data_IF_165553680934
#
_entry.id   IF_165553680934
#
_cell.length_a   1.000
_cell.length_b   1.000
_cell.length_c   1.000
_cell.angle_alpha   90.00
_cell.angle_beta   90.00
_cell.angle_gamma   90.00
#
_symmetry.space_group_name_H-M   'P 1'
#
loop_
_entity.id
_entity.type
_entity.pdbx_description
1 polymer ?
#
# COMPACT_ATOMS: atom_id res chain seq x y z
N UNK A 1 -4.30 -0.03 18.82
CA UNK A 1 -5.04 0.88 17.45
C UNK A 1 -4.76 1.79 16.87
N UNK A 2 -3.33 2.12 16.13
CA UNK A 2 -3.32 3.16 15.33
C UNK A 2 -4.14 3.17 13.89
N UNK A 3 -5.23 4.19 14.21
CA UNK A 3 -5.67 4.31 12.74
C UNK A 3 -4.43 5.60 11.80
N UNK A 4 -4.25 4.54 10.42
CA UNK A 4 -3.24 5.07 9.54
C UNK A 4 -4.24 5.72 8.87
N UNK A 5 -3.96 7.61 8.96
CA UNK A 5 -4.58 7.85 7.64
C UNK A 5 -3.99 7.67 6.07
N UNK A 6 -5.13 7.16 5.99
CA UNK A 6 -4.95 7.08 4.17
C UNK A 6 -5.28 8.62 3.99
N UNK A 7 -4.23 9.47 3.72
CA UNK A 7 -4.32 10.34 2.78
C UNK A 7 -5.06 10.28 1.62
N UNK A 8 -6.30 10.31 1.41
CA UNK A 8 -6.89 10.68 -0.14
C UNK A 8 -6.84 11.10 -1.15
N UNK A 9 -5.76 12.36 -0.54
CA UNK A 9 -4.86 13.40 -1.58
C UNK A 9 -4.44 12.80 -2.58
N UNK A 10 -3.55 11.64 -2.68
CA UNK A 10 -2.82 11.43 -3.84
C UNK A 10 -3.30 10.73 -4.85
N UNK A 11 -4.80 10.29 -4.68
CA UNK A 11 -5.43 9.49 -5.79
C UNK A 11 -6.27 10.51 -6.58
N UNK A 12 -6.47 11.82 -6.01
CA UNK A 12 -6.91 12.65 -7.03
C UNK A 12 -6.29 13.73 -7.85
N UNK A 13 -4.57 13.99 -8.04
CA UNK A 13 -3.73 14.31 -8.34
C UNK A 13 -3.52 13.18 -9.82
N UNK A 14 -3.23 12.17 -9.86
CA UNK A 14 -3.58 11.48 -10.56
C UNK A 14 -4.44 11.00 -11.51
N UNK A 15 -5.59 11.18 -11.40
CA UNK A 15 -6.78 10.56 -11.83
C UNK A 15 -6.66 12.38 -12.81
N UNK A 16 -6.56 13.52 -12.49
CA UNK A 16 -6.28 14.41 -13.65
C UNK A 16 -5.25 14.56 -14.74
N UNK A 17 -3.76 13.86 -14.13
CA UNK A 17 -2.99 13.97 -14.71
C UNK A 17 -3.05 12.63 -16.38
N UNK A 18 -4.20 11.82 -16.28
CA UNK A 18 -4.90 10.89 -16.97
C UNK A 18 -5.62 11.85 -18.05
N UNK A 19 -6.33 12.54 -17.70
CA UNK A 19 -6.87 13.26 -18.83
C UNK A 19 -6.46 14.51 -19.62
N UNK A 20 -5.27 14.80 -19.22
CA UNK A 20 -4.64 15.91 -19.72
C UNK A 20 -3.75 15.70 -20.56
N UNK A 21 -3.42 13.83 -20.89
CA UNK A 21 -2.42 13.80 -21.85
C UNK A 21 -3.60 12.97 -23.16
N UNK A 22 -5.20 13.12 -23.26
CA UNK A 22 -5.84 13.20 -24.56
C UNK A 22 -5.76 14.40 -25.53
N UNK A 23 -4.29 15.21 -25.76
CA UNK A 23 -4.50 16.04 -26.54
C UNK A 23 -4.25 16.00 -28.25
N UNK A 24 -4.67 16.25 -28.81
CA UNK A 24 -4.28 15.84 -30.44
C UNK A 24 -2.83 16.35 -31.24
N UNK A 25 -2.38 15.52 -32.12
CA UNK A 25 -1.63 15.09 -33.04
C UNK A 25 -0.62 16.38 -32.83
N UNK A 26 0.84 16.57 -32.95
CA UNK A 26 1.49 17.62 -33.31
C UNK A 26 1.77 17.79 -34.71
N UNK A 27 1.22 18.88 -35.26
CA UNK A 27 2.14 19.54 -36.52
C UNK A 27 2.83 20.29 -36.30
N UNK A 28 3.96 20.28 -36.70
CA UNK A 28 5.41 20.45 -36.48
C UNK A 28 5.20 21.84 -37.39
N UNK A 29 4.88 23.23 -36.95
CA UNK A 29 5.74 24.32 -37.20
C UNK A 29 6.87 25.08 -36.48
N UNK A 30 8.29 25.34 -36.92
CA UNK A 30 8.69 26.04 -36.43
C UNK A 30 9.12 27.60 -36.60
N UNK A 31 8.65 28.58 -35.81
CA UNK A 31 9.48 29.55 -35.60
C UNK A 31 10.61 29.99 -34.72
N UNK A 32 11.84 30.52 -35.28
CA UNK A 32 13.24 31.30 -34.42
C UNK A 32 12.75 32.35 -33.39
N UNK A 33 13.42 32.74 -32.89
CA UNK A 33 13.27 33.79 -32.02
C UNK A 33 13.83 35.22 -31.94
N UNK A 34 13.09 36.54 -31.53
CA UNK A 34 14.46 37.87 -30.74
C UNK A 34 14.36 37.62 -29.51
N UNK A 35 15.50 37.97 -29.23
CA UNK A 35 16.40 38.32 -28.03
C UNK A 35 15.69 38.94 -27.10
N UNK A 36 16.79 39.68 -25.78
CA UNK A 36 16.68 40.77 -25.36
C UNK A 36 14.96 41.21 -24.43
N UNK A 37 15.71 41.68 -22.19
CA UNK A 37 16.75 42.30 -22.25
C UNK A 37 17.03 42.55 -20.89
N UNK A 38 18.09 42.74 -19.88
CA UNK A 38 18.10 42.46 -18.63
C UNK A 38 17.63 43.94 -18.36
N UNK A 39 17.41 43.67 -16.64
CA UNK A 39 17.16 45.04 -15.94
C UNK A 39 17.05 44.20 -14.36
N UNK A 40 18.06 44.41 -13.80
CA UNK A 40 18.06 44.50 -11.88
C UNK A 40 18.02 45.85 -11.53
N UNK A 41 17.28 46.25 -10.53
CA UNK A 41 18.18 47.05 -9.58
C UNK A 41 17.49 46.28 -8.16
N UNK A 42 17.78 46.12 -7.59
CA UNK A 42 18.40 46.58 -5.91
C UNK A 42 18.60 47.84 -5.47
N UNK A 43 18.27 48.34 -3.91
CA UNK A 43 17.50 47.94 -2.94
C UNK A 43 16.84 48.81 -2.25
N UNK A 44 16.35 48.77 -1.24
CA UNK A 44 16.20 49.83 0.12
C UNK A 44 14.91 50.58 0.88
N UNK A 45 15.10 50.48 2.29
CA UNK A 45 14.26 50.87 3.52
C UNK A 45 12.69 51.06 3.59
N UNK A 46 12.46 49.97 4.90
CA UNK A 46 12.29 50.60 6.29
C UNK A 46 11.12 51.41 6.36
N UNK A 47 9.58 50.89 6.61
CA UNK A 47 9.09 51.54 7.55
C UNK A 47 8.12 50.57 8.85
N UNK A 48 8.36 51.05 10.27
CA UNK A 48 7.81 50.36 11.00
C UNK A 48 6.47 50.60 11.55
N UNK A 49 5.60 49.26 11.94
CA UNK A 49 4.48 49.65 12.45
C UNK A 49 4.87 47.94 13.08
N UNK A 50 4.25 48.17 15.07
CA UNK A 50 4.20 47.17 15.83
C UNK A 50 2.57 46.97 16.18
N UNK A 51 1.98 46.08 17.34
CA UNK A 51 1.48 44.84 16.58
C UNK A 51 -0.14 45.03 16.99
N UNK A 52 -0.84 44.50 15.74
CA UNK A 52 -2.36 44.08 16.10
C UNK A 52 -1.80 42.04 16.87
N UNK A 53 -2.60 42.41 18.14
CA UNK A 53 -2.09 40.93 18.67
C UNK A 53 -3.45 40.45 18.21
N UNK A 54 -3.45 39.49 17.26
CA UNK A 54 -3.78 38.47 16.60
C UNK A 54 -3.96 36.78 17.50
N UNK A 55 -5.17 37.58 18.46
CA UNK A 55 -5.84 36.32 19.93
C UNK A 55 -6.18 35.19 18.68
N UNK A 56 -5.64 34.09 18.23
CA UNK A 56 -6.06 32.98 17.82
C UNK A 56 -5.89 32.31 17.13
N UNK A 57 -4.91 31.09 16.73
CA UNK A 57 -5.41 30.23 16.13
C UNK A 57 -4.01 29.22 16.24
N UNK A 58 -4.19 28.29 17.08
CA UNK A 58 -2.67 27.68 17.80
C UNK A 58 -2.84 26.09 16.84
N UNK A 59 -3.58 26.39 15.53
CA UNK A 59 -3.42 25.16 14.97
C UNK A 59 -2.89 24.90 13.30
N UNK A 60 -2.25 25.79 13.34
CA UNK A 60 -1.37 25.92 11.57
C UNK A 60 0.02 25.54 11.69
N UNK A 61 0.88 25.36 13.28
CA UNK A 61 2.40 25.05 13.11
C UNK A 61 2.41 23.44 12.59
N UNK A 62 1.85 22.92 13.13
CA UNK A 62 1.48 21.37 13.18
C UNK A 62 1.28 20.80 11.73
N UNK A 63 0.91 21.19 10.83
CA UNK A 63 0.73 20.99 9.36
C UNK A 63 1.59 21.08 8.29
N UNK A 64 2.85 21.99 8.86
CA UNK A 64 3.66 22.56 8.16
C UNK A 64 4.99 21.41 8.03
N UNK A 65 5.01 21.01 9.79
CA UNK A 65 6.04 20.38 9.59
C UNK A 65 5.46 18.83 9.09
N UNK A 66 4.62 18.01 9.48
CA UNK A 66 4.31 16.71 8.84
C UNK A 66 4.44 17.25 6.73
N UNK A 67 4.49 18.04 6.41
CA UNK A 67 4.86 18.43 5.09
C UNK A 67 5.88 18.53 4.75
N UNK A 68 7.04 18.35 5.61
CA UNK A 68 8.47 18.45 5.32
C UNK A 68 8.66 17.15 5.69
N UNK A 69 8.36 16.70 6.74
CA UNK A 69 8.99 15.28 6.52
C UNK A 69 8.28 14.35 5.60
N UNK A 70 6.75 14.56 5.38
CA UNK A 70 6.49 13.75 3.94
C UNK A 70 7.94 14.28 2.92
N UNK A 71 8.02 14.77 2.32
CA UNK A 71 9.14 15.40 1.66
C UNK A 71 10.42 14.38 1.68
N UNK A 72 10.93 14.85 2.84
CA UNK A 72 11.83 14.13 2.84
C UNK A 72 12.08 12.84 3.12
N UNK A 73 10.59 11.96 3.61
CA UNK A 73 10.96 10.39 3.24
C UNK A 73 11.02 9.96 1.80
N UNK A 74 9.93 11.09 1.33
CA UNK A 74 10.00 11.03 -0.30
C UNK A 74 11.04 11.10 -1.19
N UNK A 75 11.76 12.07 -0.88
CA UNK A 75 12.97 12.27 -1.37
C UNK A 75 13.98 10.82 -1.10
N UNK A 76 13.84 10.64 0.27
CA UNK A 76 14.90 9.05 0.73
C UNK A 76 14.24 7.44 -0.22
N UNK A 77 13.23 7.53 -0.26
CA UNK A 77 12.48 6.54 -1.60
C UNK A 77 13.01 6.64 -2.98
N UNK A 78 13.47 7.88 -3.32
CA UNK A 78 13.73 7.92 -4.95
C UNK A 78 15.15 7.64 -4.76
N UNK A 79 16.04 7.92 -3.62
CA UNK A 79 17.35 7.02 -4.05
C UNK A 79 17.19 5.91 -3.48
N UNK A 80 16.17 5.27 -2.47
CA UNK A 80 16.59 3.74 -2.45
C UNK A 80 16.41 2.57 -3.43
N UNK A 81 14.92 3.48 -3.97
CA UNK A 81 13.86 2.82 -5.14
C UNK A 81 15.14 2.03 -6.29
N UNK A 82 15.94 2.63 -6.98
CA UNK A 82 17.14 1.93 -7.55
C UNK A 82 17.81 0.82 -6.67
N UNK A 83 18.59 1.33 -5.81
CA UNK A 83 19.63 0.17 -5.26
C UNK A 83 18.87 -0.83 -4.57
N UNK A 84 17.79 -0.88 -4.29
CA UNK A 84 16.81 -2.16 -3.62
C UNK A 84 16.48 -2.99 -4.63
N UNK A 85 15.67 -2.64 -5.64
CA UNK A 85 14.69 -3.28 -6.65
C UNK A 85 15.32 -2.37 -7.97
N UNK A 86 15.98 -2.57 -8.45
CA UNK A 86 16.74 -2.47 -9.53
C UNK A 86 15.49 -2.87 -10.54
N UNK A 87 14.47 -3.81 -10.81
CA UNK A 87 13.71 -4.40 -11.15
C UNK A 87 12.06 -3.95 -10.79
N UNK A 88 12.36 -3.53 -9.93
CA UNK A 88 10.43 -2.48 -9.34
C UNK A 88 9.87 -4.44 -8.87
N UNK A 89 9.05 -3.72 -8.28
CA UNK A 89 7.84 -4.21 -7.31
C UNK A 89 7.13 -4.83 -7.75
N UNK A 90 6.95 -6.67 -8.26
CA UNK A 90 6.39 -7.04 -8.92
C UNK A 90 5.02 -7.39 -7.74
N UNK A 91 4.10 -7.20 -9.05
CA UNK A 91 2.52 -7.18 -8.41
C UNK A 91 2.13 -8.76 -8.78
N UNK A 92 2.58 -9.46 -9.26
CA UNK A 92 2.32 -10.74 -9.62
C UNK A 92 1.88 -11.36 -8.67
N UNK A 93 3.12 -11.69 -7.50
CA UNK A 93 2.52 -12.52 -6.20
C UNK A 93 1.17 -11.81 -5.49
N UNK A 94 1.16 -10.75 -5.44
CA UNK A 94 -0.57 -10.29 -4.66
C UNK A 94 -1.54 -10.64 -5.50
N UNK A 95 -1.31 -10.39 -6.96
CA UNK A 95 -2.85 -11.17 -7.28
C UNK A 95 -2.93 -12.56 -7.61
N UNK A 96 -1.83 -13.40 -7.96
CA UNK A 96 -1.32 -14.96 -7.77
C UNK A 96 -2.45 -15.14 -6.18
N UNK A 97 -1.88 -14.82 -5.12
CA UNK A 97 -2.54 -15.04 -3.63
C UNK A 97 -3.91 -14.80 -3.64
N UNK A 98 -4.12 -13.84 -4.53
CA UNK A 98 -5.61 -13.61 -4.70
C UNK A 98 -6.44 -14.26 -4.75
N UNK A 99 -5.85 -14.66 -6.39
CA UNK A 99 -6.58 -15.84 -7.09
C UNK A 99 -6.49 -16.97 -6.35
N UNK A 100 -5.66 -17.54 -5.75
CA UNK A 100 -5.19 -18.65 -5.36
C UNK A 100 -6.29 -18.48 -3.62
N UNK A 101 -6.64 -17.72 -2.92
CA UNK A 101 -7.23 -17.38 -1.84
C UNK A 101 -8.47 -17.86 -2.45
N UNK A 102 -9.41 -16.86 -3.80
CA UNK A 102 -10.56 -17.01 -4.36
C UNK A 102 -11.06 -18.25 -4.85
N UNK A 103 -9.94 -19.04 -5.38
CA UNK A 103 -10.37 -20.23 -6.25
C UNK A 103 -10.40 -21.57 -4.90
N UNK A 104 -9.91 -21.48 -3.90
CA UNK A 104 -9.96 -21.75 -2.68
C UNK A 104 -11.32 -21.66 -1.75
N UNK A 105 -12.06 -20.95 -2.01
CA UNK A 105 -13.48 -20.75 -1.77
C UNK A 105 -14.78 -21.43 -1.57
N UNK A 106 -14.76 -22.66 -2.94
CA UNK A 106 -15.81 -23.03 -2.68
C UNK A 106 -15.48 -24.32 -1.96
N UNK A 107 -14.39 -24.52 -1.52
CA UNK A 107 -14.55 -25.63 -0.73
C UNK A 107 -14.53 -25.94 0.09
N UNK A 108 -15.41 -26.61 1.01
CA UNK A 108 -15.75 -26.42 2.47
C UNK A 108 -14.62 -26.66 3.31
N UNK A 109 -14.48 -26.53 4.55
CA UNK A 109 -13.23 -26.61 5.60
C UNK A 109 -13.19 -27.86 5.95
N UNK A 110 -14.56 -28.68 5.62
CA UNK A 110 -14.75 -30.59 5.93
C UNK A 110 -13.67 -31.38 4.64
N UNK A 111 -13.76 -30.80 3.38
CA UNK A 111 -12.95 -31.40 2.03
C UNK A 111 -11.42 -31.47 2.71
N UNK A 112 -11.33 -30.01 2.72
CA UNK A 112 -9.72 -29.87 3.02
C UNK A 112 -9.45 -29.11 4.09
N UNK A 113 -9.11 -30.21 5.33
CA UNK A 113 -8.73 -29.77 6.79
C UNK A 113 -7.72 -28.87 6.42
N UNK A 114 -7.76 -27.70 7.55
CA UNK A 114 -6.25 -26.50 7.62
C UNK A 114 -7.06 -25.44 6.99
N UNK A 115 -7.99 -25.46 6.03
CA UNK A 115 -8.25 -24.28 5.25
C UNK A 115 -8.59 -23.26 6.21
N UNK A 116 -8.88 -22.09 6.09
CA UNK A 116 -8.86 -20.80 6.43
C UNK A 116 -11.09 -20.80 6.35
N UNK A 117 -11.52 -20.59 7.00
CA UNK A 117 -12.98 -20.22 6.93
C UNK A 117 -13.47 -19.44 5.51
N UNK A 118 -14.91 -20.02 4.96
CA UNK A 118 -14.72 -19.63 3.63
C UNK A 118 -14.62 -17.65 3.30
N UNK A 119 -15.21 -17.39 4.57
CA UNK A 119 -15.84 -15.43 4.48
C UNK A 119 -14.26 -15.17 4.35
N UNK A 120 -13.23 -15.49 5.23
CA UNK A 120 -11.66 -15.36 5.89
C UNK A 120 -11.01 -15.52 4.10
N UNK A 121 -11.14 -16.58 3.87
CA UNK A 121 -10.39 -16.78 2.04
C UNK A 121 -11.11 -15.67 1.31
N UNK A 122 -12.01 -15.05 1.36
CA UNK A 122 -12.90 -14.17 0.71
C UNK A 122 -12.25 -13.23 0.58
N UNK A 123 -12.47 -12.18 2.17
CA UNK A 123 -11.57 -11.16 2.51
C UNK A 123 -10.39 -11.22 2.39
N UNK A 124 -9.28 -12.14 2.60
CA UNK A 124 -7.81 -11.80 2.36
C UNK A 124 -8.07 -11.72 0.55
N UNK A 125 -8.57 -12.62 -0.06
CA UNK A 125 -8.51 -12.58 -1.72
C UNK A 125 -8.68 -11.28 -2.13
N UNK A 126 -9.82 -10.47 -1.79
CA UNK A 126 -10.28 -9.55 -1.92
C UNK A 126 -8.84 -7.52 -1.28
N UNK A 127 -8.34 -8.61 -0.14
CA UNK A 127 -7.52 -7.59 0.31
C UNK A 127 -5.96 -8.13 -0.62
N UNK A 128 -5.72 -8.60 -1.10
CA UNK A 128 -4.72 -9.18 -1.90
C UNK A 128 -5.16 -8.45 -3.37
N UNK A 129 -6.15 -8.89 -3.36
CA UNK A 129 -6.36 -7.88 -5.05
C UNK A 129 -6.11 -6.38 -4.77
N UNK A 130 -6.50 -5.83 -3.63
CA UNK A 130 -6.38 -3.91 -3.93
C UNK A 130 -4.90 -3.73 -3.24
N UNK A 131 -4.16 -4.40 -3.01
CA UNK A 131 -2.57 -4.62 -3.01
C UNK A 131 -2.26 -4.51 -4.28
N UNK A 132 -2.67 -5.40 -4.60
CA UNK A 132 -2.23 -5.65 -6.76
C UNK A 132 -2.71 -4.31 -6.75
N UNK A 133 -3.29 -4.08 -7.15
CA UNK A 133 -4.31 -2.75 -7.38
C UNK A 133 -3.48 -1.64 -7.11
N UNK A 134 -3.03 -1.96 -5.95
CA UNK A 134 -1.85 -0.39 -5.66
C UNK A 134 -0.53 -0.29 -6.38
N UNK A 135 -0.08 -1.36 -6.14
CA UNK A 135 1.33 -1.86 -6.95
C UNK A 135 1.02 -1.40 -8.13
N UNK A 136 0.32 -1.92 -9.02
CA UNK A 136 -0.48 -1.49 -10.59
C UNK A 136 -0.43 -0.45 -10.50
N UNK A 137 -1.21 0.42 -9.43
CA UNK A 137 -1.42 2.13 -9.43
C UNK A 137 -0.22 3.09 -9.76
N UNK A 138 1.22 1.98 -9.40
CA UNK A 138 2.48 2.82 -8.97
C UNK A 138 2.62 3.37 -7.29
N UNK A 139 1.60 2.90 -6.65
CA UNK A 139 1.76 2.94 -5.46
C UNK A 139 2.34 1.80 -4.89
N UNK A 140 3.31 1.43 -5.26
CA UNK A 140 4.40 0.33 -4.76
C UNK A 140 4.22 -0.02 -3.32
N UNK A 141 4.42 1.40 -2.53
CA UNK A 141 4.87 0.90 -0.85
C UNK A 141 3.36 0.74 0.00
N UNK A 142 2.36 1.30 -0.46
CA UNK A 142 1.18 0.95 0.28
C UNK A 142 0.96 -0.28 -0.05
N UNK A 143 1.01 -0.60 -1.31
CA UNK A 143 0.41 -2.10 -2.00
C UNK A 143 1.25 -3.00 -1.45
N UNK A 144 2.83 -3.17 -1.20
CA UNK A 144 3.57 -3.97 -0.36
C UNK A 144 3.22 -3.90 0.82
N UNK A 145 3.36 -2.60 1.72
CA UNK A 145 2.93 -2.71 2.99
C UNK A 145 1.65 -3.70 3.22
N UNK A 146 0.30 -3.44 2.33
CA UNK A 146 -0.76 -3.87 2.82
C UNK A 146 -0.39 -5.50 2.74
N UNK A 147 0.30 -5.92 1.59
CA UNK A 147 0.20 -7.79 1.64
C UNK A 147 1.03 -7.71 2.33
N UNK A 148 2.04 -7.13 3.04
CA UNK A 148 2.95 -7.92 4.35
C UNK A 148 2.28 -7.85 5.47
N UNK A 149 1.45 -6.65 5.97
CA UNK A 149 0.30 -6.70 7.01
C UNK A 149 -0.71 -8.43 7.12
N UNK A 150 -1.65 -8.13 5.74
CA UNK A 150 -2.48 -9.18 5.18
C UNK A 150 -2.17 -10.41 5.41
N UNK A 151 -0.73 -10.45 5.32
CA UNK A 151 0.28 -11.90 5.29
C UNK A 151 0.48 -12.43 6.49
N UNK A 152 0.95 -11.40 7.41
CA UNK A 152 1.08 -11.41 8.98
C UNK A 152 -0.41 -11.91 9.46
N UNK A 153 -1.05 -11.13 9.11
CA UNK A 153 -2.52 -11.45 9.99
C UNK A 153 -3.26 -12.76 9.62
N UNK A 154 -2.74 -13.17 7.99
CA UNK A 154 -2.81 -14.76 7.88
C UNK A 154 -2.30 -15.39 8.48
N UNK A 155 -1.31 -15.78 8.58
CA UNK A 155 -0.42 -16.58 10.12
C UNK A 155 -1.13 -16.70 10.96
N UNK A 156 -1.15 -15.51 11.72
CA UNK A 156 -1.85 -15.37 12.83
C UNK A 156 -3.13 -15.62 13.32
N UNK A 157 -3.85 -15.42 12.26
CA UNK A 157 -5.63 -15.64 12.38
C UNK A 157 -5.34 -17.35 12.02
N UNK A 158 -4.78 -17.67 11.31
CA UNK A 158 -4.08 -19.64 10.67
C UNK A 158 -3.80 -20.31 12.36
N UNK A 159 -3.00 -19.47 12.93
CA UNK A 159 -2.88 -20.25 13.98
C UNK A 159 -3.80 -20.10 15.46
N UNK A 160 -4.25 -19.32 15.66
CA UNK A 160 -5.49 -19.01 16.83
C UNK A 160 -6.77 -19.96 16.13
N UNK A 161 -7.00 -20.03 14.92
CA UNK A 161 -7.71 -20.79 14.36
C UNK A 161 -7.67 -22.42 14.49
N UNK A 162 -6.28 -22.71 14.42
CA UNK A 162 -5.80 -24.07 14.35
C UNK A 162 -5.75 -24.52 16.38
N UNK A 163 -5.90 -23.63 17.34
CA UNK A 163 -5.93 -23.73 18.77
C UNK A 163 -7.10 -23.79 18.97
N UNK A 164 -8.12 -23.10 18.54
CA UNK A 164 -9.60 -22.97 18.91
C UNK A 164 -9.91 -23.95 18.24
N UNK A 165 -9.85 -25.06 17.31
CA UNK A 165 -10.26 -26.62 16.83
C UNK A 165 -9.76 -27.07 17.46
N UNK A 166 -8.51 -27.69 17.63
CA UNK A 166 -8.21 -28.33 19.26
C UNK A 166 -8.85 -27.89 20.42
N UNK A 167 -9.24 -27.19 20.44
CA UNK A 167 -10.00 -27.10 22.16
C UNK A 167 -11.32 -27.63 21.47
N UNK A 168 -12.19 -27.14 20.77
CA UNK A 168 -13.85 -27.49 20.20
C UNK A 168 -13.46 -29.58 20.39
N UNK A 169 -12.50 -29.83 19.47
CA UNK A 169 -12.63 -30.86 19.35
C UNK A 169 -12.47 -31.86 20.59
N UNK A 170 -11.64 -31.19 21.49
CA UNK A 170 -11.38 -31.83 22.64
C UNK A 170 -12.60 -31.59 23.76
N UNK A 171 -13.49 -30.60 23.95
CA UNK A 171 -14.47 -30.80 24.20
C UNK A 171 -15.61 -31.58 24.02
N UNK A 172 -16.03 -31.83 22.71
CA UNK A 172 -16.69 -32.16 22.30
C UNK A 172 -16.07 -34.29 21.82
N UNK A 173 -15.20 -34.56 22.74
CA UNK A 173 -14.99 -35.94 22.93
C UNK A 173 -14.48 -35.94 21.20
N UNK A 174 -14.42 -35.40 20.36
CA UNK A 174 -14.40 -36.14 19.01
C UNK A 174 -12.91 -36.12 18.82
N UNK A 175 -11.79 -36.82 17.97
CA UNK A 175 -10.86 -36.89 17.65
C UNK A 175 -10.39 -36.06 17.34
N UNK A 176 -8.88 -35.42 17.23
CA UNK A 176 -8.36 -34.13 16.84
C UNK A 176 -8.11 -34.18 15.41
N UNK A 177 -8.65 -32.80 14.61
CA UNK A 177 -8.51 -32.74 13.27
C UNK A 177 -7.33 -33.26 12.45
N UNK A 178 -7.43 -34.23 11.47
CA UNK A 178 -6.75 -34.74 10.90
C UNK A 178 -5.83 -33.77 10.35
N UNK A 179 -4.37 -33.85 9.67
CA UNK A 179 -3.27 -33.43 9.48
C UNK A 179 -4.02 -32.47 7.82
N UNK A 180 -2.94 -31.34 8.43
CA UNK A 180 -3.11 -30.14 7.85
C UNK A 180 -3.50 -30.39 5.69
N UNK A 181 -3.77 -30.51 5.26
CA UNK A 181 -4.04 -30.72 3.38
C UNK A 181 -3.00 -30.02 2.88
N UNK A 182 -2.16 -30.66 1.72
CA UNK A 182 -0.80 -30.22 1.13
C UNK A 182 -1.48 -28.61 0.33
N UNK A 183 -2.93 -28.26 0.18
CA UNK A 183 -3.33 -27.62 -0.32
C UNK A 183 -3.24 -26.43 0.96
N UNK A 184 -3.10 -26.10 1.95
CA UNK A 184 -3.22 -25.51 3.37
C UNK A 184 -1.66 -24.86 3.39
N UNK A 185 -0.74 -25.84 3.54
CA UNK A 185 0.25 -25.76 3.21
C UNK A 185 1.23 -24.71 2.15
N UNK A 186 0.55 -24.95 0.97
CA UNK A 186 1.36 -24.08 -0.35
C UNK A 186 0.58 -22.89 0.14
N UNK A 187 -0.78 -22.84 0.55
CA UNK A 187 -1.79 -21.69 0.47
C UNK A 187 -0.81 -20.94 1.61
N UNK A 188 -0.86 -21.48 2.75
CA UNK A 188 0.06 -21.13 3.73
C UNK A 188 1.83 -20.22 3.74
N UNK A 189 2.87 -21.16 3.03
CA UNK A 189 3.83 -21.01 2.51
C UNK A 189 4.37 -19.71 1.15
N UNK A 190 3.30 -19.75 0.64
CA UNK A 190 2.93 -19.14 -0.54
C UNK A 190 2.50 -17.87 0.45
N UNK A 191 1.32 -17.42 1.03
CA UNK A 191 1.84 -16.21 1.93
C UNK A 191 2.51 -15.75 2.58
N UNK A 192 2.92 -16.84 3.08
CA UNK A 192 4.21 -16.04 4.18
C UNK A 192 5.67 -15.82 2.78
N UNK A 193 5.80 -16.29 1.82
CA UNK A 193 6.95 -15.69 0.90
C UNK A 193 6.82 -14.67 0.68
N UNK A 194 5.48 -14.64 -0.10
CA UNK A 194 4.88 -13.05 -0.61
C UNK A 194 5.10 -12.18 0.74
N UNK A 195 4.44 -12.18 1.94
CA UNK A 195 4.67 -11.31 2.82
C UNK A 195 6.16 -11.29 3.53
N UNK A 196 7.25 -12.37 2.99
CA UNK A 196 8.34 -12.09 3.31
C UNK A 196 9.18 -11.54 1.78
N UNK A 197 8.76 -11.62 0.42
CA UNK A 197 9.24 -10.64 -0.31
C UNK A 197 8.85 -8.95 -0.64
N UNK A 198 7.47 -9.04 0.19
CA UNK A 198 7.44 -7.55 0.03
C UNK A 198 8.02 -7.00 1.21
N UNK A 199 7.92 -7.69 2.44
CA UNK A 199 8.69 -6.81 3.88
C UNK A 199 10.03 -6.54 3.92
N UNK A 200 10.87 -7.34 2.81
CA UNK A 200 12.68 -6.84 2.48
C UNK A 200 12.40 -5.67 1.37
N UNK A 201 11.04 -4.97 1.16
CA UNK A 201 10.61 -3.84 0.62
C UNK A 201 10.37 -2.75 1.35
N UNK A 202 9.76 -3.22 2.57
CA UNK A 202 9.79 -2.33 3.52
C UNK A 202 10.93 -1.17 4.16
#
# INVERSE_FOLDING_TARGET
MGWWPFSSTTTQENAAKLEQQRGPAPTSIIPIPPAQNASTPLPETKDAATPVQQRGSFRHSESQNQSELAKGWQSYQDVLKPMIWPHGISEWPAFGLSALFIASSPFPASILPGLPPRMARLAFGGLFATSGLAIQSGDEWNGASIATWWSASHVVLSSIYKTYRKEMAKKLNKPPPVMSSPFAWVLTSATIATGAAYGITL
#
